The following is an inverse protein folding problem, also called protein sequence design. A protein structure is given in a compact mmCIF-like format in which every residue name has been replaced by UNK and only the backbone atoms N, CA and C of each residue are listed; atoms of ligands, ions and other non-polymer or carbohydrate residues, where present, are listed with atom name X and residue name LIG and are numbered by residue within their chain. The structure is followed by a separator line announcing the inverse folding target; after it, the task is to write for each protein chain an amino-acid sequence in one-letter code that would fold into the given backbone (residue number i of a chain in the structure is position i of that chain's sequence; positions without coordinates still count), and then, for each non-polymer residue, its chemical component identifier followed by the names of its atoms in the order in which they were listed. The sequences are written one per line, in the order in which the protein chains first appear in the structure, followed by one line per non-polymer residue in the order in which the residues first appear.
data_IF_983124010996
#
_entry.id   IF_983124010996
#
_cell.length_a   1.000
_cell.length_b   1.000
_cell.length_c   1.000
_cell.angle_alpha   90.00
_cell.angle_beta   90.00
_cell.angle_gamma   90.00
#
_symmetry.space_group_name_H-M   'P 1'
#
loop_
_entity.id
_entity.type
_entity.pdbx_description
1 polymer ?
#
# COMPACT_ATOMS: atom_id res chain seq x y z
N UNK A 1 -19.96 -6.45 -6.26
CA UNK A 1 -21.47 -5.29 -6.06
C UNK A 1 -20.78 -3.84 -6.03
N UNK A 2 -21.11 -3.19 -7.22
CA UNK A 2 -20.89 -2.29 -7.67
C UNK A 2 -22.10 -0.82 -6.54
N UNK A 3 -21.03 -0.03 -6.00
CA UNK A 3 -22.47 0.72 -4.70
C UNK A 3 -21.91 2.17 -5.77
N UNK A 4 -23.17 2.81 -5.92
CA UNK A 4 -23.27 3.88 -6.70
C UNK A 4 -23.57 4.96 -5.62
N UNK A 5 -22.96 6.23 -5.37
CA UNK A 5 -23.43 6.93 -4.48
C UNK A 5 -24.24 7.46 -5.48
N UNK A 6 -25.88 8.08 -5.21
CA UNK A 6 -26.70 8.24 -5.81
C UNK A 6 -27.32 10.00 -5.43
N UNK A 7 -27.38 10.73 -6.17
CA UNK A 7 -27.70 12.23 -6.44
C UNK A 7 -29.06 12.45 -5.62
N UNK A 8 -30.17 12.49 -4.72
CA UNK A 8 -31.47 12.77 -4.09
C UNK A 8 -31.47 14.28 -4.66
N UNK A 9 -32.95 14.10 -5.25
CA UNK A 9 -33.65 15.93 -4.98
C UNK A 9 -33.73 16.17 -3.80
N UNK A 10 -33.60 16.15 -2.77
CA UNK A 10 -33.11 16.21 -1.43
C UNK A 10 -31.83 16.18 -0.75
N UNK A 11 -31.38 17.26 -0.23
CA UNK A 11 -30.14 16.93 0.61
C UNK A 11 -29.62 16.23 0.95
N UNK A 12 -28.80 15.40 1.17
CA UNK A 12 -28.19 14.06 1.70
C UNK A 12 -26.58 14.37 2.64
N UNK A 13 -26.53 13.97 3.62
CA UNK A 13 -25.65 13.46 4.46
C UNK A 13 -24.77 12.91 3.79
N UNK A 14 -23.25 12.82 3.66
CA UNK A 14 -22.41 11.79 3.76
C UNK A 14 -21.30 11.90 4.32
N UNK A 15 -21.15 10.82 4.62
CA UNK A 15 -19.62 10.15 6.14
C UNK A 15 -19.16 9.09 5.53
N UNK A 16 -17.79 9.35 5.71
CA UNK A 16 -16.66 8.47 5.11
C UNK A 16 -15.70 8.18 6.18
N UNK A 17 -15.09 7.37 6.31
CA UNK A 17 -14.10 7.06 7.15
C UNK A 17 -12.70 6.13 6.42
N UNK A 18 -11.48 6.48 7.16
CA UNK A 18 -10.46 5.67 6.55
C UNK A 18 -9.44 4.96 7.80
N UNK A 19 -9.19 4.18 8.15
CA UNK A 19 -9.26 2.82 6.34
C UNK A 19 -10.08 1.76 6.58
N UNK A 20 -10.53 1.52 5.24
CA UNK A 20 -11.70 -0.03 5.51
C UNK A 20 -11.07 -0.40 6.28
N UNK A 21 -11.10 -1.23 6.83
CA UNK A 21 -10.92 -2.15 8.00
C UNK A 21 -11.81 -2.97 8.92
N UNK A 22 -12.01 -4.39 8.89
CA UNK A 22 -13.03 -4.91 9.85
C UNK A 22 -13.16 -4.18 11.27
N UNK A 23 -14.75 -3.41 11.62
CA UNK A 23 -14.92 -2.83 13.12
C UNK A 23 -14.53 -1.34 12.88
N UNK A 24 -14.01 -0.88 12.19
CA UNK A 24 -13.75 0.51 11.66
C UNK A 24 -15.27 0.95 11.33
N UNK A 25 -15.14 2.37 11.32
CA UNK A 25 -16.77 3.16 11.18
C UNK A 25 -16.30 4.71 11.60
N UNK A 26 -17.09 5.36 10.98
CA UNK A 26 -17.02 6.93 11.03
C UNK A 26 -16.68 7.32 12.98
N UNK A 27 -17.36 6.37 13.89
CA UNK A 27 -17.62 6.74 14.97
C UNK A 27 -16.43 5.63 15.85
N UNK A 28 -16.30 4.62 15.38
CA UNK A 28 -15.41 3.16 15.57
C UNK A 28 -13.92 3.15 15.22
N UNK A 29 -13.33 3.02 15.92
CA UNK A 29 -11.26 2.44 15.35
C UNK A 29 -10.50 1.47 16.41
N UNK A 30 -10.18 0.59 15.88
CA UNK A 30 -8.90 -0.15 17.03
C UNK A 30 -7.95 -0.11 16.14
N UNK A 31 -6.85 0.68 17.24
CA UNK A 31 -5.25 1.06 16.64
C UNK A 31 -4.79 -0.67 16.33
N UNK A 32 -3.98 -0.77 15.20
CA UNK A 32 -3.38 -1.73 15.43
C UNK A 32 -1.92 -1.50 15.83
N UNK A 33 -1.91 -2.43 16.77
CA UNK A 33 -0.28 -2.31 17.55
C UNK A 33 0.39 -2.79 16.76
N UNK A 34 0.92 -3.87 15.68
CA UNK A 34 1.63 -4.18 14.87
C UNK A 34 2.12 -3.06 14.01
N UNK A 35 2.58 -2.16 13.94
CA UNK A 35 2.83 -1.10 12.28
C UNK A 35 4.43 -0.80 12.03
N UNK A 36 4.94 -2.39 12.35
CA UNK A 36 6.60 -2.71 11.64
C UNK A 36 6.34 -2.66 10.05
N UNK A 37 5.46 -2.33 9.51
CA UNK A 37 5.29 -2.63 7.83
C UNK A 37 4.40 -1.57 7.72
N UNK A 38 4.65 -1.05 6.59
CA UNK A 38 4.33 0.38 6.09
C UNK A 38 2.61 0.11 5.61
N UNK A 39 2.44 -0.89 4.88
CA UNK A 39 0.92 -1.19 5.16
C UNK A 39 0.07 -0.88 6.26
N UNK A 40 0.43 -1.59 7.15
CA UNK A 40 0.36 -1.72 8.88
C UNK A 40 0.34 -0.40 9.27
N UNK A 41 1.02 0.79 9.25
CA UNK A 41 1.41 2.07 9.62
C UNK A 41 0.33 2.62 8.90
N UNK A 42 0.05 2.55 7.53
CA UNK A 42 -1.22 3.36 6.69
C UNK A 42 -2.20 2.63 7.33
N UNK A 43 -2.63 1.43 7.42
CA UNK A 43 -3.93 0.93 8.45
C UNK A 43 -4.03 1.84 9.97
N UNK A 44 -3.39 2.36 10.27
CA UNK A 44 -3.32 3.07 11.94
C UNK A 44 -3.62 4.43 11.63
N UNK A 45 -3.73 5.19 10.12
CA UNK A 45 -3.86 6.75 9.94
C UNK A 45 -5.47 6.60 9.83
N UNK A 46 -6.60 6.91 11.27
CA UNK A 46 -7.61 6.96 11.00
C UNK A 46 -7.82 8.28 10.65
N UNK A 47 -9.27 8.22 10.16
CA UNK A 47 -9.66 9.83 9.46
C UNK A 47 -11.24 9.32 9.73
N UNK A 48 -12.16 10.94 9.32
CA UNK A 48 -13.32 10.81 9.38
C UNK A 48 -13.58 11.91 8.91
N UNK A 49 -14.83 12.11 7.46
CA UNK A 49 -15.66 13.03 6.91
C UNK A 49 -16.93 13.03 7.50
N UNK A 50 -17.35 14.07 7.38
CA UNK A 50 -18.84 14.34 7.20
C UNK A 50 -19.15 15.71 6.46
N UNK A 51 -20.49 15.08 5.70
CA UNK A 51 -20.46 16.50 5.05
C UNK A 51 -22.06 16.29 4.69
N UNK A 52 -22.33 17.65 5.11
CA UNK A 52 -24.12 17.67 5.76
C UNK A 52 -24.67 18.78 4.25
N UNK A 53 -25.64 18.40 3.71
CA UNK A 53 -26.44 18.93 3.33
C UNK A 53 -26.34 19.25 1.26
N UNK A 54 -25.81 17.89 1.16
CA UNK A 54 -24.83 17.89 -0.27
C UNK A 54 -26.74 17.80 -1.17
N UNK A 55 -26.40 18.47 -2.18
CA UNK A 55 -26.88 18.63 -3.33
C UNK A 55 -26.25 18.60 -4.41
N UNK A 56 -27.22 18.02 -5.99
CA UNK A 56 -26.61 18.02 -7.19
C UNK A 56 -26.93 19.18 -7.23
N UNK A 57 -25.21 19.79 -7.40
CA UNK A 57 -24.49 20.86 -8.21
C UNK A 57 -24.48 20.94 -10.26
N UNK A 58 -24.86 19.82 -9.81
CA UNK A 58 -24.45 19.54 -11.83
C UNK A 58 -22.90 19.06 -11.62
N UNK A 59 -22.12 18.88 -11.15
CA UNK A 59 -20.56 18.64 -11.60
C UNK A 59 -20.33 17.18 -10.95
N UNK A 60 -21.08 16.71 -10.18
CA UNK A 60 -21.61 15.39 -9.70
C UNK A 60 -19.91 15.10 -9.35
N UNK A 61 -19.62 16.16 -8.94
CA UNK A 61 -18.25 15.43 -7.95
C UNK A 61 -18.92 15.43 -5.99
N UNK A 62 -18.38 14.57 -5.31
CA UNK A 62 -18.14 14.90 -3.96
C UNK A 62 -17.39 14.91 -3.60
N UNK A 63 -16.41 16.06 -3.13
CA UNK A 63 -15.71 16.13 -1.94
C UNK A 63 -15.55 15.82 -0.87
N UNK A 64 -14.43 14.94 -0.31
CA UNK A 64 -14.95 14.48 1.22
C UNK A 64 -13.06 15.41 1.22
N UNK A 65 -13.25 15.94 2.54
CA UNK A 65 -12.23 16.46 3.75
C UNK A 65 -11.88 15.63 4.68
N UNK A 66 -11.19 14.77 4.23
CA UNK A 66 -10.68 13.97 5.47
C UNK A 66 -10.13 14.41 6.41
N UNK A 67 -10.64 14.21 7.78
CA UNK A 67 -9.75 14.75 9.26
C UNK A 67 -9.06 13.92 9.86
N UNK A 68 -7.72 13.95 10.27
CA UNK A 68 -7.30 13.31 10.76
C UNK A 68 -7.22 12.75 12.48
N UNK A 69 -7.57 11.92 13.18
CA UNK A 69 -8.30 11.58 14.12
C UNK A 69 -7.05 10.66 15.33
N UNK A 70 -5.61 10.44 14.71
CA UNK A 70 -5.00 10.10 15.23
C UNK A 70 -3.55 10.91 15.27
N UNK A 71 -2.70 11.31 15.96
CA UNK A 71 -1.23 11.51 15.81
C UNK A 71 0.03 10.53 15.52
N UNK A 72 0.40 11.34 15.07
CA UNK A 72 2.41 10.65 14.46
C UNK A 72 3.31 11.12 15.52
N UNK A 73 4.29 9.94 15.94
CA UNK A 73 5.09 10.12 16.87
C UNK A 73 6.45 9.25 15.67
N UNK A 74 7.62 10.22 15.79
CA UNK A 74 8.90 9.94 15.37
C UNK A 74 9.75 9.80 16.46
N UNK A 75 10.33 8.80 16.79
CA UNK A 75 11.54 8.82 18.18
C UNK A 75 12.83 8.66 17.38
N UNK A 76 14.18 9.36 17.21
CA UNK A 76 15.39 9.22 16.24
C UNK A 76 16.07 9.06 17.27
N UNK A 77 16.95 8.16 17.38
CA UNK A 77 17.84 7.02 18.60
C UNK A 77 19.19 7.94 18.04
N UNK A 78 19.50 8.78 19.00
CA UNK A 78 20.17 9.79 19.05
C UNK A 78 21.75 9.32 19.95
N UNK A 79 21.69 8.73 20.64
CA UNK A 79 22.75 8.29 21.81
C UNK A 79 22.78 6.83 22.60
N UNK A 80 23.31 5.81 21.67
CA UNK A 80 23.07 4.80 22.75
C UNK A 80 24.80 4.21 23.35
N UNK A 81 24.27 4.43 24.33
CA UNK A 81 25.84 4.36 25.28
C UNK A 81 26.66 3.06 25.14
N UNK A 82 28.17 3.23 24.35
CA UNK A 82 28.78 1.77 24.20
C UNK A 82 28.55 1.37 22.51
N UNK A 83 28.83 0.08 22.70
CA UNK A 83 28.65 -1.23 21.53
C UNK A 83 26.97 -1.62 21.48
N UNK A 84 26.25 -0.84 22.54
CA UNK A 84 24.82 -1.90 22.60
C UNK A 84 23.53 -1.40 21.30
N UNK A 85 23.01 -1.96 21.01
CA UNK A 85 22.19 -1.91 19.74
C UNK A 85 20.71 -1.69 20.90
N UNK A 86 19.90 -1.09 20.93
CA UNK A 86 18.19 -1.03 20.91
C UNK A 86 17.66 -2.25 20.43
N UNK A 87 16.67 -2.49 20.64
CA UNK A 87 15.92 -3.79 20.64
C UNK A 87 14.40 -4.10 20.84
N UNK A 88 13.14 -4.11 20.34
CA UNK A 88 11.84 -4.35 20.22
C UNK A 88 11.74 -3.24 20.98
N UNK A 89 11.79 -2.01 20.50
CA UNK A 89 11.42 -0.63 21.25
C UNK A 89 9.65 -0.83 20.66
N UNK A 90 8.87 -0.48 21.64
CA UNK A 90 7.09 0.09 21.81
C UNK A 90 7.14 1.39 22.14
N UNK A 91 6.00 1.84 21.45
CA UNK A 91 5.47 2.90 22.11
C UNK A 91 4.47 2.99 22.08
N UNK A 92 4.12 3.61 23.45
CA UNK A 92 2.66 3.88 24.17
C UNK A 92 1.73 4.56 23.43
N UNK A 93 0.61 4.02 23.81
CA UNK A 93 -0.85 4.52 22.86
C UNK A 93 -2.21 4.57 23.54
N UNK A 94 -3.20 4.93 23.94
CA UNK A 94 -4.10 4.75 23.67
C UNK A 94 -5.06 3.29 22.19
N UNK A 95 -6.25 2.71 22.82
CA UNK A 95 -6.55 1.68 21.83
C UNK A 95 -7.30 1.91 20.75
N UNK A 96 -7.90 3.27 20.30
CA UNK A 96 -8.62 3.78 19.30
C UNK A 96 -9.59 4.72 19.94
N UNK A 97 -10.77 4.55 19.36
CA UNK A 97 -11.76 5.69 19.05
C UNK A 97 -13.03 4.39 19.69
N UNK A 98 -13.96 4.91 20.70
CA UNK A 98 -15.24 3.76 20.60
C UNK A 98 -16.63 5.35 20.56
N UNK A 99 -17.65 5.23 19.71
CA UNK A 99 -18.49 5.88 19.84
C UNK A 99 -18.21 7.96 19.54
N UNK A 100 -17.33 7.77 18.35
CA UNK A 100 -16.42 8.94 18.29
C UNK A 100 -14.88 9.48 19.29
N UNK A 101 -14.84 8.79 21.12
CA UNK A 101 -14.37 9.10 21.86
C UNK A 101 -12.85 8.03 21.80
N UNK A 102 -12.17 9.12 22.53
CA UNK A 102 -10.64 7.87 22.81
C UNK A 102 -11.47 7.29 24.03
N UNK A 103 -10.58 5.90 23.20
CA UNK A 103 -10.86 4.64 24.38
C UNK A 103 -9.86 4.58 25.25
N UNK A 104 -10.12 4.94 26.32
CA UNK A 104 -9.22 5.34 27.91
C UNK A 104 -8.32 4.10 28.59
N UNK A 105 -8.17 2.81 27.53
CA UNK A 105 -6.95 1.82 27.54
C UNK A 105 -6.04 2.10 26.84
N UNK A 106 -5.16 1.71 27.33
CA UNK A 106 -3.96 1.88 26.63
C UNK A 106 -3.03 0.12 25.82
N UNK A 107 -2.34 0.93 25.04
CA UNK A 107 -1.54 -0.61 24.28
C UNK A 107 -0.70 0.07 23.87
N UNK A 108 0.75 -0.72 23.74
CA UNK A 108 2.23 -0.99 23.38
C UNK A 108 2.28 -1.37 21.57
N UNK A 109 2.91 0.01 21.07
CA UNK A 109 2.97 -0.28 19.58
C UNK A 109 4.09 -0.25 19.02
N UNK A 110 4.28 -1.64 18.28
CA UNK A 110 4.98 -2.10 17.61
C UNK A 110 5.69 -1.37 16.19
N UNK A 111 6.19 -0.47 16.45
CA UNK A 111 6.45 0.97 15.60
C UNK A 111 7.21 0.85 14.03
N UNK A 112 6.73 1.52 13.05
CA UNK A 112 7.83 0.99 11.55
C UNK A 112 9.30 1.92 11.63
N UNK A 113 10.18 1.02 11.63
CA UNK A 113 11.80 1.56 11.65
C UNK A 113 12.14 1.83 10.62
N UNK A 114 13.05 2.89 10.28
CA UNK A 114 13.89 3.28 9.39
C UNK A 114 15.36 3.20 9.84
N UNK A 115 16.02 2.69 9.41
CA UNK A 115 17.28 2.45 9.05
C UNK A 115 18.38 3.57 8.53
N UNK A 116 19.28 4.58 8.87
CA UNK A 116 19.90 4.94 7.45
C UNK A 116 20.81 4.51 6.82
N UNK A 117 21.39 4.90 6.30
CA UNK A 117 22.18 4.46 4.67
C UNK A 117 23.15 3.95 5.83
N UNK A 118 24.09 2.53 5.55
CA UNK A 118 25.00 2.20 6.00
C UNK A 118 25.17 2.13 7.54
N UNK A 119 23.84 2.22 8.10
CA UNK A 119 23.25 1.86 9.33
C UNK A 119 22.79 0.57 9.78
N UNK A 120 22.72 0.13 10.83
CA UNK A 120 22.22 -1.11 11.46
C UNK A 120 21.11 -0.62 12.57
N UNK A 121 20.02 -1.53 12.22
CA UNK A 121 18.74 -1.23 13.29
C UNK A 121 19.10 -2.11 14.69
N UNK A 122 18.85 -0.44 15.28
CA UNK A 122 18.60 -0.28 16.49
C UNK A 122 20.02 0.51 17.14
N UNK A 123 20.90 0.97 16.24
CA UNK A 123 21.92 1.86 16.60
C UNK A 123 21.43 3.51 15.97
N UNK A 124 22.11 4.32 16.34
CA UNK A 124 22.03 5.52 16.73
C UNK A 124 22.02 6.58 14.98
N UNK A 125 21.03 6.95 15.03
CA UNK A 125 20.05 7.65 13.70
C UNK A 125 18.96 6.96 13.21
N UNK A 126 18.88 6.00 13.86
CA UNK A 126 17.59 4.69 13.51
C UNK A 126 16.40 5.73 14.11
N UNK A 127 15.33 5.86 13.24
CA UNK A 127 13.78 6.45 13.89
C UNK A 127 12.71 5.16 13.66
N UNK A 128 11.77 5.28 14.55
CA UNK A 128 10.63 4.53 15.09
C UNK A 128 9.54 5.25 14.64
N UNK A 129 8.95 5.31 14.06
CA UNK A 129 7.32 5.77 13.50
C UNK A 129 6.44 4.90 13.99
N UNK A 130 5.16 5.65 14.77
CA UNK A 130 4.33 5.34 14.98
C UNK A 130 3.15 6.04 14.92
N UNK A 131 2.09 5.42 14.49
CA UNK A 131 0.06 6.69 14.74
C UNK A 131 -0.28 6.12 15.45
N UNK A 132 -0.47 6.79 16.50
CA UNK A 132 -1.15 6.88 17.69
C UNK A 132 -2.53 7.41 18.05
N UNK A 133 -3.25 6.53 19.07
CA UNK A 133 -4.12 7.79 19.51
C UNK A 133 -4.25 8.73 20.20
N UNK A 134 -4.26 9.79 20.09
CA UNK A 134 -3.87 10.69 20.97
C UNK A 134 -5.05 10.82 22.34
N UNK A 135 -4.70 11.25 23.44
CA UNK A 135 -4.94 11.40 24.54
C UNK A 135 -4.60 12.02 25.47
N UNK A 136 -5.36 12.46 26.70
CA UNK A 136 -4.95 13.59 27.70
C UNK A 136 -3.48 13.19 28.64
N UNK A 137 -2.70 13.83 28.45
CA UNK A 137 -1.48 14.07 29.52
C UNK A 137 -1.89 13.09 30.87
N UNK A 138 -0.60 12.62 31.71
CA UNK A 138 -0.41 12.44 33.22
C UNK A 138 -1.13 10.64 33.49
N UNK A 139 -0.79 9.88 33.01
CA UNK A 139 -1.07 8.63 32.56
C UNK A 139 0.38 7.34 33.34
N UNK A 140 0.38 7.05 34.06
CA UNK A 140 1.55 6.51 34.63
C UNK A 140 1.64 5.20 33.32
N UNK A 141 1.04 5.24 32.50
CA UNK A 141 1.20 4.55 31.48
C UNK A 141 2.60 4.49 30.64
N UNK A 142 3.03 3.49 30.33
CA UNK A 142 4.35 3.29 29.40
C UNK A 142 4.24 3.87 28.03
N UNK A 143 5.14 4.88 28.21
CA UNK A 143 5.21 5.72 26.99
C UNK A 143 6.15 5.12 25.96
N UNK A 144 7.62 4.39 26.45
CA UNK A 144 8.41 4.07 25.67
C UNK A 144 8.83 2.43 26.46
N UNK A 145 8.93 1.58 25.90
CA UNK A 145 9.90 0.34 26.53
C UNK A 145 10.83 -0.33 24.87
N UNK A 146 11.86 -0.67 26.17
CA UNK A 146 13.05 -1.30 24.70
C UNK A 146 13.74 -2.18 25.67
N UNK A 147 14.32 -3.21 24.62
CA UNK A 147 15.57 -3.82 25.38
C UNK A 147 16.83 -3.40 25.26
N UNK A 148 17.24 -3.16 25.87
CA UNK A 148 19.02 -2.50 25.90
C UNK A 148 20.48 -3.75 26.59
N UNK A 149 20.77 -4.23 26.04
CA UNK A 149 22.06 -5.30 26.48
C UNK A 149 21.51 -6.64 27.36
N UNK A 150 20.07 -6.68 26.77
CA UNK A 150 19.45 -7.42 27.94
C UNK A 150 18.41 -7.42 29.25
N UNK A 151 18.39 -6.02 29.27
CA UNK A 151 17.42 -5.52 30.10
C UNK A 151 16.55 -4.45 29.68
N UNK A 152 15.51 -4.76 30.14
CA UNK A 152 13.87 -4.10 29.59
C UNK A 152 13.94 -2.87 30.42
N UNK A 153 14.14 -1.62 29.59
CA UNK A 153 13.95 -0.73 30.06
C UNK A 153 12.59 0.09 29.72
N UNK A 154 12.12 0.81 30.43
CA UNK A 154 10.46 1.42 30.64
C UNK A 154 10.47 2.98 30.48
N UNK A 155 10.07 3.49 30.10
CA UNK A 155 9.78 5.16 30.05
C UNK A 155 8.18 5.61 30.80
N UNK A 156 7.59 5.45 31.66
CA UNK A 156 6.55 5.87 31.86
C UNK A 156 5.87 7.19 31.67
N UNK A 157 4.83 7.56 31.57
CA UNK A 157 3.84 8.65 31.08
C UNK A 157 3.91 8.76 29.69
N UNK A 158 2.74 8.48 28.62
CA UNK A 158 2.32 9.13 28.21
C UNK A 158 2.06 10.61 27.66
N UNK A 159 2.83 11.46 26.85
CA UNK A 159 2.66 12.78 27.00
C UNK A 159 1.13 13.31 26.00
N UNK A 160 0.87 14.57 26.14
CA UNK A 160 -1.10 14.97 25.47
C UNK A 160 -0.07 15.13 24.13
N UNK A 161 -0.75 14.01 23.11
CA UNK A 161 -0.74 14.01 22.07
C UNK A 161 -2.01 14.47 20.66
N UNK A 162 -2.11 15.74 19.85
CA UNK A 162 -3.31 15.70 19.30
C UNK A 162 -3.72 15.54 18.38
N UNK A 163 -4.11 15.44 17.97
CA UNK A 163 -4.79 14.69 16.47
C UNK A 163 -4.31 15.55 15.48
N UNK A 164 -3.61 15.11 14.24
CA UNK A 164 -3.37 15.53 12.90
C UNK A 164 -2.12 16.74 13.56
N UNK A 165 -1.21 15.71 14.66
CA UNK A 165 0.23 16.47 14.77
C UNK A 165 1.24 15.20 14.77
N UNK A 166 2.10 15.72 13.92
CA UNK A 166 3.06 14.86 14.40
C UNK A 166 4.57 15.46 15.45
N UNK A 167 5.32 14.30 16.00
CA UNK A 167 5.72 14.79 17.15
C UNK A 167 6.85 14.50 17.16
N UNK A 168 8.18 14.37 16.81
CA UNK A 168 9.48 14.11 16.60
C UNK A 168 10.42 14.33 17.83
N UNK A 169 10.78 13.10 18.55
CA UNK A 169 11.78 13.16 20.14
C UNK A 169 12.89 12.89 19.28
N UNK A 170 13.77 13.03 20.43
CA UNK A 170 15.22 12.14 20.16
C UNK A 170 15.25 11.53 21.46
N UNK A 171 15.22 9.99 21.47
CA UNK A 171 15.84 8.98 22.36
C UNK A 171 16.96 8.87 22.39
N UNK A 172 17.38 8.70 24.22
CA UNK A 172 18.83 8.39 24.00
C UNK A 172 18.57 7.18 25.68
N UNK A 173 19.77 6.81 25.68
CA UNK A 173 19.88 5.38 26.67
C UNK A 173 21.43 5.29 26.63
N UNK A 174 21.35 5.58 27.92
CA UNK A 174 22.29 5.37 28.99
C UNK A 174 22.32 4.52 30.03
N UNK A 175 23.16 3.42 30.05
CA UNK A 175 23.00 2.51 30.71
C UNK A 175 21.57 2.24 31.11
N UNK A 176 21.02 1.66 32.13
CA UNK A 176 19.63 1.35 32.46
C UNK A 176 18.87 2.87 32.16
N UNK A 177 18.94 3.77 31.71
CA UNK A 177 17.71 5.01 31.85
C UNK A 177 17.89 5.16 30.19
N UNK A 178 16.32 5.56 30.24
CA UNK A 178 15.67 6.10 29.30
C UNK A 178 15.25 7.49 29.19
N UNK A 179 15.54 8.43 28.11
CA UNK A 179 15.29 9.44 28.17
C UNK A 179 15.01 9.63 26.74
N UNK A 180 13.89 10.80 26.66
CA UNK A 180 13.35 11.89 25.54
C UNK A 180 13.81 13.07 25.82
N UNK A 181 13.79 13.99 24.36
CA UNK A 181 13.44 15.29 24.93
C UNK A 181 12.45 16.09 24.70
N UNK A 182 12.18 17.27 24.75
CA UNK A 182 11.03 17.83 24.48
C UNK A 182 10.96 17.28 23.10
N UNK A 183 9.17 17.35 22.59
CA UNK A 183 9.06 16.96 21.21
C UNK A 183 9.03 18.30 20.17
N UNK A 184 9.75 18.04 18.96
CA UNK A 184 9.45 19.34 17.76
C UNK A 184 7.56 18.70 17.41
N UNK A 185 6.93 19.70 17.60
CA UNK A 185 5.56 19.47 16.86
C UNK A 185 5.40 20.29 15.94
N UNK A 186 4.83 19.37 14.58
CA UNK A 186 4.67 19.95 13.30
C UNK A 186 3.08 19.60 13.33
N UNK A 187 2.35 19.93 11.81
CA UNK A 187 1.09 20.10 11.24
C UNK A 187 1.55 18.18 10.99
N UNK A 188 0.59 17.75 10.75
CA UNK A 188 0.92 16.59 10.05
C UNK A 188 0.14 16.47 8.79
N UNK A 189 1.11 16.75 8.15
CA UNK A 189 0.83 17.11 6.56
C UNK A 189 0.99 15.38 5.95
N UNK A 190 -0.07 15.06 4.75
CA UNK A 190 0.34 14.00 3.83
C UNK A 190 1.57 13.87 3.28
N UNK A 191 2.71 14.61 3.33
CA UNK A 191 3.90 14.39 2.90
C UNK A 191 5.08 13.83 3.68
N UNK A 192 4.78 13.90 4.84
CA UNK A 192 5.57 13.42 6.36
C UNK A 192 5.67 12.04 6.72
N UNK A 193 4.79 10.88 6.14
CA UNK A 193 5.04 9.48 6.63
C UNK A 193 6.00 9.31 5.06
N UNK A 194 6.56 8.61 6.08
CA UNK A 194 7.44 7.57 5.33
C UNK A 194 6.65 6.62 3.93
N UNK A 195 6.58 7.14 2.88
CA UNK A 195 5.31 6.50 2.27
C UNK A 195 4.28 7.61 2.25
N UNK A 196 4.31 8.46 2.30
CA UNK A 196 3.70 9.53 2.63
C UNK A 196 2.56 10.04 1.03
N UNK A 197 2.05 10.82 0.94
CA UNK A 197 0.44 10.74 -0.28
C UNK A 197 0.06 9.57 -0.79
N UNK A 198 -0.76 9.37 -0.74
CA UNK A 198 -1.54 7.69 -1.51
C UNK A 198 -1.18 8.12 -2.93
N UNK A 199 -0.27 8.52 -2.99
CA UNK A 199 0.75 8.09 -4.52
C UNK A 199 0.22 6.87 -4.75
N UNK A 200 -0.63 6.40 -5.28
CA UNK A 200 -0.77 4.73 -5.94
C UNK A 200 0.96 4.22 -5.78
N UNK A 201 0.98 3.47 -4.73
CA UNK A 201 2.68 2.64 -4.70
C UNK A 201 3.25 2.33 -6.20
N UNK A 202 3.76 3.14 -6.86
CA UNK A 202 4.81 3.25 -8.00
C UNK A 202 5.27 1.95 -7.68
N UNK A 203 5.46 0.63 -7.78
CA UNK A 203 6.22 -0.57 -7.47
C UNK A 203 7.39 -0.08 -8.66
N UNK A 204 8.53 -1.19 -8.53
CA UNK A 204 9.42 -0.86 -9.22
C UNK A 204 9.40 -2.25 -10.02
N UNK A 205 8.55 -3.16 -9.76
CA UNK A 205 8.01 -3.93 -10.60
C UNK A 205 6.66 -4.81 -10.29
N UNK A 206 6.10 -5.32 -11.31
CA UNK A 206 5.06 -6.17 -10.62
C UNK A 206 5.28 -7.99 -11.03
N UNK A 207 4.51 -8.34 -10.09
CA UNK A 207 4.65 -9.92 -10.25
C UNK A 207 3.45 -10.41 -10.20
N UNK A 208 3.26 -11.61 -11.04
CA UNK A 208 2.15 -12.25 -11.77
C UNK A 208 1.97 -13.66 -11.70
N UNK A 209 1.26 -14.10 -11.26
CA UNK A 209 0.69 -16.17 -11.01
C UNK A 209 -0.17 -16.42 -11.63
N UNK A 210 -0.60 -17.26 -12.45
CA UNK A 210 -2.01 -17.59 -13.08
C UNK A 210 -2.68 -17.80 -12.19
N UNK A 211 -2.79 -17.90 -10.64
CA UNK A 211 -3.50 -18.15 -9.34
C UNK A 211 -3.09 -16.49 -8.72
N UNK A 212 -3.94 -15.75 -8.32
CA UNK A 212 -3.31 -15.02 -7.37
C UNK A 212 -2.59 -15.42 -5.90
N UNK A 213 -1.84 -14.50 -5.64
CA UNK A 213 -1.56 -14.86 -4.55
C UNK A 213 -1.40 -13.61 -3.17
N UNK A 214 -1.67 -14.02 -2.21
CA UNK A 214 -1.75 -13.08 -1.08
C UNK A 214 -3.11 -11.77 -1.02
N UNK A 215 -2.65 -10.18 -1.18
CA UNK A 215 -3.66 -9.63 -1.43
C UNK A 215 -4.05 -9.29 -2.69
N UNK A 216 -3.10 -9.91 -3.72
CA UNK A 216 -3.07 -9.76 -5.26
C UNK A 216 -2.73 -8.32 -5.65
N UNK A 217 -1.89 -7.72 -5.05
CA UNK A 217 -1.34 -6.14 -5.24
C UNK A 217 -0.37 -6.30 -6.24
N UNK A 218 0.36 -7.56 -7.09
CA UNK A 218 1.74 -7.71 -7.63
C UNK A 218 3.12 -6.96 -6.70
N UNK A 219 3.14 -6.47 -6.01
CA UNK A 219 4.83 -6.16 -5.09
C UNK A 219 5.30 -7.12 -4.73
N UNK A 220 5.16 -8.40 -4.91
CA UNK A 220 6.25 -9.17 -4.79
C UNK A 220 5.41 -10.54 -5.31
N UNK A 221 6.02 -12.08 -5.04
CA UNK A 221 5.68 -13.27 -5.42
C UNK A 221 4.56 -13.93 -4.17
N UNK A 222 4.91 -13.45 -2.73
CA UNK A 222 3.50 -13.79 -2.07
C UNK A 222 2.55 -13.12 -2.41
N UNK A 223 2.47 -12.27 -2.81
CA UNK A 223 1.04 -11.00 -3.48
C UNK A 223 0.88 -10.77 -4.54
N UNK A 224 1.19 -12.17 -5.33
CA UNK A 224 1.36 -11.49 -7.31
C UNK A 224 -0.50 -11.49 -7.72
N UNK A 225 -0.52 -10.41 -8.18
CA UNK A 225 -1.59 -10.38 -9.02
C UNK A 225 -1.91 -11.29 -9.92
N UNK A 226 -3.33 -11.71 -10.26
CA UNK A 226 -3.65 -13.09 -11.03
C UNK A 226 -3.97 -12.30 -12.92
N UNK A 227 -4.33 -12.92 -13.40
CA UNK A 227 -4.84 -12.69 -14.64
C UNK A 227 -5.57 -11.45 -15.12
N UNK A 228 -6.62 -11.65 -14.37
CA UNK A 228 -7.33 -10.07 -14.35
C UNK A 228 -6.61 -8.72 -14.20
N UNK A 229 -5.92 -9.02 -13.23
CA UNK A 229 -5.66 -7.45 -12.72
C UNK A 229 -4.44 -7.16 -13.72
N UNK A 230 -3.48 -7.99 -13.94
CA UNK A 230 -2.72 -7.99 -15.36
C UNK A 230 -3.15 -7.34 -16.41
N UNK A 231 -4.59 -8.17 -16.72
CA UNK A 231 -5.38 -7.11 -18.12
C UNK A 231 -6.02 -5.91 -17.84
N UNK A 232 -6.36 -5.55 -16.48
CA UNK A 232 -6.72 -4.34 -16.21
C UNK A 232 -5.93 -3.40 -15.91
N UNK A 233 -4.44 -3.27 -15.77
CA UNK A 233 -3.38 -2.97 -15.64
C UNK A 233 -2.63 -2.54 -16.96
N UNK A 234 -2.95 -3.17 -17.99
CA UNK A 234 -2.29 -2.95 -19.74
C UNK A 234 -3.66 -2.49 -20.16
N UNK A 235 -4.67 -2.93 -20.45
CA UNK A 235 -6.05 -2.34 -21.02
C UNK A 235 -6.02 -0.99 -20.78
N UNK A 236 -5.84 -0.25 -22.04
CA UNK A 236 -6.56 1.09 -22.23
C UNK A 236 -7.94 0.95 -23.09
N UNK A 237 -9.00 1.18 -22.72
CA UNK A 237 -10.60 1.41 -22.76
C UNK A 237 -11.25 2.19 -23.54
N UNK A 238 -10.09 3.27 -24.36
CA UNK A 238 -10.00 4.29 -25.26
C UNK A 238 -10.64 5.55 -23.63
N UNK A 239 -10.23 5.66 -22.79
CA UNK A 239 -10.76 6.59 -22.14
C UNK A 239 -8.60 6.90 -21.62
N UNK A 240 -8.82 8.51 -22.34
CA UNK A 240 -7.58 8.87 -22.12
C UNK A 240 -6.91 9.53 -20.65
N UNK A 241 -7.84 9.31 -19.97
CA UNK A 241 -7.89 9.42 -18.27
C UNK A 241 -6.88 8.38 -17.53
N UNK A 242 -7.93 6.78 -18.28
CA UNK A 242 -6.79 5.78 -17.60
C UNK A 242 -6.09 5.38 -18.39
N UNK A 243 -5.59 5.71 -19.35
CA UNK A 243 -4.51 5.03 -20.26
C UNK A 243 -3.39 6.25 -19.86
N UNK A 244 -3.41 7.47 -19.50
CA UNK A 244 -2.60 8.01 -18.57
C UNK A 244 -2.20 8.05 -17.52
N UNK A 245 -3.29 7.48 -16.67
CA UNK A 245 -2.75 6.65 -14.63
C UNK A 245 -2.03 5.45 -16.01
N UNK A 246 -2.61 4.23 -16.31
CA UNK A 246 -1.72 3.42 -16.44
C UNK A 246 -0.37 3.36 -17.34
N UNK A 247 -0.43 4.29 -17.72
CA UNK A 247 0.70 4.86 -18.55
C UNK A 247 1.98 5.12 -17.41
N UNK A 248 1.44 5.90 -16.63
CA UNK A 248 2.44 7.04 -15.55
C UNK A 248 3.06 5.27 -14.49
N UNK A 249 2.08 4.29 -14.37
CA UNK A 249 2.28 3.11 -13.32
C UNK A 249 3.63 2.24 -14.83
N UNK A 250 3.10 2.18 -15.49
CA UNK A 250 3.96 1.22 -16.23
C UNK A 250 5.04 1.79 -17.08
N UNK A 251 5.09 2.96 -17.14
CA UNK A 251 6.87 3.40 -18.16
C UNK A 251 7.90 2.79 -17.28
N UNK A 252 8.39 2.51 -17.83
CA UNK A 252 10.38 2.08 -17.46
C UNK A 252 9.70 0.47 -16.53
N UNK A 253 8.46 0.10 -16.90
CA UNK A 253 8.40 -0.86 -15.31
C UNK A 253 8.78 -2.64 -16.24
N UNK A 254 8.73 -2.98 -15.38
CA UNK A 254 8.96 -4.88 -15.33
C UNK A 254 8.10 -5.75 -15.21
N UNK A 255 7.49 -6.21 -15.53
CA UNK A 255 6.25 -7.32 -15.04
C UNK A 255 6.90 -8.79 -15.17
N UNK A 256 6.92 -9.35 -14.04
CA UNK A 256 7.29 -10.93 -14.20
C UNK A 256 6.24 -11.49 -13.92
N UNK A 257 6.59 -12.16 -14.82
CA UNK A 257 5.14 -13.29 -14.91
C UNK A 257 5.74 -15.05 -14.56
N UNK A 258 5.27 -15.71 -13.51
CA UNK A 258 5.49 -17.12 -13.39
C UNK A 258 5.16 -17.76 -14.91
N UNK A 259 5.52 -19.46 -14.31
CA UNK A 259 4.80 -20.22 -15.38
C UNK A 259 3.71 -20.50 -14.70
N UNK A 260 2.68 -20.33 -16.03
CA UNK A 260 1.16 -20.66 -16.02
C UNK A 260 0.40 -20.49 -17.59
N UNK A 261 -0.71 -20.55 -17.67
CA UNK A 261 -1.41 -20.19 -18.53
C UNK A 261 -2.65 -18.65 -18.48
N UNK A 262 -1.72 -17.34 -18.82
CA UNK A 262 -2.77 -16.23 -18.80
C UNK A 262 -3.93 -16.01 -19.83
N UNK A 263 -4.91 -16.15 -19.95
CA UNK A 263 -6.12 -16.12 -20.81
C UNK A 263 -6.25 -13.76 -21.04
N UNK A 264 -5.33 -13.87 -22.27
CA UNK A 264 -5.67 -12.40 -22.37
C UNK A 264 -6.68 -11.94 -23.26
N UNK A 265 -7.25 -12.50 -23.48
CA UNK A 265 -8.51 -11.97 -24.42
C UNK A 265 -9.76 -12.45 -23.70
N UNK A 266 -10.87 -11.78 -23.44
CA UNK A 266 -11.80 -11.83 -23.25
C UNK A 266 -13.30 -12.12 -23.93
N UNK A 267 -14.21 -13.08 -24.30
CA UNK A 267 -15.54 -12.88 -25.09
C UNK A 267 -15.26 -12.61 -26.61
N UNK A 268 -15.07 -11.14 -27.37
CA UNK A 268 -14.35 -11.05 -28.63
C UNK A 268 -13.63 -9.51 -28.74
N UNK A 269 -12.60 -9.81 -27.58
CA UNK A 269 -11.66 -8.57 -27.94
C UNK A 269 -10.29 -9.15 -26.87
N UNK A 270 -9.16 -8.84 -27.52
CA UNK A 270 -8.33 -9.00 -26.87
C UNK A 270 -8.01 -7.50 -26.32
N UNK A 271 -6.59 -7.98 -25.80
CA UNK A 271 -6.41 -7.07 -24.50
C UNK A 271 -5.63 -5.59 -25.39
N UNK A 272 -6.21 -4.82 -25.51
CA UNK A 272 -5.65 -3.36 -26.09
C UNK A 272 -4.72 -2.85 -25.60
N UNK A 273 -3.38 -2.09 -25.68
CA UNK A 273 -2.61 -1.69 -25.31
C UNK A 273 -1.90 -0.17 -25.76
N UNK A 274 -2.85 1.14 -25.66
CA UNK A 274 -2.80 1.97 -26.55
C UNK A 274 -2.50 2.90 -25.48
N UNK A 275 -1.11 3.52 -25.10
CA UNK A 275 -1.23 5.08 -24.45
C UNK A 275 -1.57 6.79 -25.34
N UNK A 276 -2.70 6.83 -26.17
CA UNK A 276 -2.77 7.50 -26.88
C UNK A 276 -3.19 8.87 -26.39
N UNK A 277 -2.10 9.85 -26.29
CA UNK A 277 -2.43 11.36 -25.18
C UNK A 277 -1.27 11.61 -24.55
N UNK A 278 -0.47 10.31 -23.81
CA UNK A 278 0.43 10.66 -23.16
C UNK A 278 1.54 10.49 -23.76
N UNK A 279 2.46 11.53 -23.24
CA UNK A 279 3.33 12.78 -23.96
C UNK A 279 4.98 12.23 -24.56
N UNK A 280 4.79 10.81 -24.22
CA UNK A 280 6.31 10.19 -24.59
C UNK A 280 5.92 8.66 -24.74
N UNK A 281 6.65 7.54 -25.49
CA UNK A 281 6.61 6.38 -25.69
C UNK A 281 6.64 5.52 -24.20
N UNK A 282 5.87 4.98 -24.02
CA UNK A 282 5.90 4.30 -22.93
C UNK A 282 6.40 2.28 -23.08
N UNK A 283 7.45 2.52 -22.13
CA UNK A 283 8.60 1.42 -22.00
C UNK A 283 7.81 0.31 -20.87
N UNK A 284 7.52 -0.87 -21.61
CA UNK A 284 7.17 -1.80 -20.68
C UNK A 284 8.06 -3.42 -21.17
N UNK A 285 8.70 -4.12 -20.41
CA UNK A 285 9.20 -5.16 -20.19
C UNK A 285 8.46 -6.39 -19.32
N UNK A 286 8.04 -7.13 -20.18
CA UNK A 286 7.32 -8.64 -19.64
C UNK A 286 8.04 -9.61 -19.83
N UNK A 287 8.66 -10.36 -18.50
CA UNK A 287 9.73 -11.41 -18.22
C UNK A 287 9.10 -12.44 -17.94
N UNK A 288 8.76 -13.41 -18.65
CA UNK A 288 8.12 -14.70 -18.36
C UNK A 288 9.46 -16.30 -17.68
N UNK A 289 8.85 -17.28 -17.70
CA UNK A 289 9.81 -17.97 -17.26
C UNK A 289 10.09 -18.39 -16.04
N UNK A 290 9.56 -17.35 -15.21
CA UNK A 290 9.56 -18.01 -13.64
C UNK A 290 8.93 -18.72 -13.07
N UNK A 291 9.61 -19.63 -11.69
CA UNK A 291 8.91 -20.49 -10.79
C UNK A 291 7.78 -19.94 -9.78
N UNK A 292 6.42 -20.90 -10.24
CA UNK A 292 5.01 -20.49 -9.56
C UNK A 292 5.34 -20.54 -8.11
N UNK A 293 6.56 -21.53 -7.62
CA UNK A 293 6.50 -21.45 -6.01
C UNK A 293 7.56 -20.23 -5.35
N UNK A 294 8.06 -19.70 -6.49
CA UNK A 294 8.85 -18.03 -5.95
C UNK A 294 8.23 -17.39 -4.64
N UNK A 295 9.06 -16.54 -3.72
CA UNK A 295 8.64 -16.13 -2.69
C UNK A 295 8.98 -14.33 -2.55
N UNK A 296 8.13 -13.51 -2.10
CA UNK A 296 8.97 -12.40 -1.87
C UNK A 296 9.20 -11.56 -2.97
N UNK A 297 10.52 -11.07 -3.28
CA UNK A 297 11.16 -10.41 -4.59
C UNK A 297 12.20 -11.38 -5.59
N UNK A 298 12.08 -12.75 -5.17
CA UNK A 298 13.15 -13.71 -5.47
C UNK A 298 13.11 -13.88 -6.93
N UNK A 299 13.94 -13.56 -7.85
CA UNK A 299 14.09 -13.75 -9.30
C UNK A 299 15.21 -14.56 -9.36
N UNK A 300 15.74 -15.63 -8.89
CA UNK A 300 16.63 -16.00 -9.14
C UNK A 300 16.28 -17.68 -9.75
N UNK A 301 14.88 -17.84 -9.50
CA UNK A 301 14.51 -19.51 -10.08
C UNK A 301 13.62 -18.61 -11.27
N UNK A 302 14.15 -18.15 -12.60
CA UNK A 302 14.21 -18.07 -13.50
C UNK A 302 14.24 -19.19 -14.44
N UNK A 303 13.89 -20.14 -15.31
CA UNK A 303 14.37 -20.83 -16.41
C UNK A 303 13.12 -21.11 -17.38
N UNK A 304 13.16 -20.62 -18.55
CA UNK A 304 12.77 -20.91 -19.55
C UNK A 304 12.06 -21.82 -20.45
N UNK A 305 13.49 -22.94 -20.29
CA UNK A 305 12.77 -23.88 -20.63
C UNK A 305 12.33 -25.31 -19.63
N UNK A 306 12.50 -24.72 -18.45
CA UNK A 306 11.50 -25.22 -17.51
C UNK A 306 9.96 -24.78 -17.44
N UNK A 307 10.15 -23.32 -16.86
CA UNK A 307 8.72 -22.84 -16.49
C UNK A 307 7.80 -21.88 -17.77
N UNK A 308 7.15 -22.73 -18.75
CA UNK A 308 6.52 -21.76 -19.85
C UNK A 308 5.70 -21.35 -19.13
N UNK A 309 6.01 -19.82 -19.80
CA UNK A 309 4.66 -18.25 -19.69
C UNK A 309 3.76 -18.07 -20.65
N UNK A 310 2.63 -18.59 -20.79
CA UNK A 310 1.91 -18.93 -22.02
C UNK A 310 1.03 -17.89 -21.88
N UNK A 311 0.62 -16.89 -22.31
CA UNK A 311 -0.54 -15.92 -23.11
C UNK A 311 -1.61 -16.46 -24.01
N UNK A 312 -2.63 -16.58 -23.57
CA UNK A 312 -3.64 -17.58 -24.11
C UNK A 312 -4.96 -16.81 -25.02
N UNK A 313 -5.25 -17.38 -25.77
CA UNK A 313 -6.95 -16.87 -25.96
C UNK A 313 -7.66 -17.86 -25.58
N UNK A 314 -8.99 -17.34 -25.21
CA UNK A 314 -10.10 -18.18 -24.49
C UNK A 314 -11.22 -18.77 -25.48
N UNK A 315 -10.84 -19.79 -26.08
CA UNK A 315 -11.83 -20.44 -27.10
C UNK A 315 -12.88 -20.66 -26.71
N UNK A 316 -13.94 -20.46 -25.44
CA UNK A 316 -14.86 -20.22 -24.95
C UNK A 316 -16.33 -20.55 -26.59
N UNK A 317 -17.03 -21.95 -25.96
CA UNK A 317 -18.08 -22.07 -26.89
C UNK A 317 -18.83 -21.15 -27.10
N UNK A 318 -18.37 -19.99 -28.43
CA UNK A 318 -19.53 -19.29 -29.16
C UNK A 318 -18.65 -17.38 -29.84
N UNK A 319 -17.42 -17.83 -29.43
CA UNK A 319 -16.54 -16.59 -30.06
C UNK A 319 -16.32 -16.94 -31.90
N UNK A 320 -17.14 -15.92 -32.32
CA UNK A 320 -16.69 -15.97 -33.93
C UNK A 320 -15.36 -15.83 -34.52
N UNK A 321 -14.77 -16.70 -35.33
CA UNK A 321 -13.47 -17.25 -35.45
C UNK A 321 -12.85 -15.32 -36.28
N UNK A 322 -12.96 -14.68 -36.45
CA UNK A 322 -12.99 -13.76 -37.74
C UNK A 322 -12.18 -12.68 -36.93
N UNK A 323 -12.47 -11.77 -35.79
CA UNK A 323 -11.76 -10.73 -35.35
C UNK A 323 -10.76 -10.62 -34.22
N UNK A 324 -10.47 -11.50 -33.65
CA UNK A 324 -9.94 -11.60 -32.31
C UNK A 324 -8.78 -11.55 -32.02
N UNK A 325 -7.71 -10.61 -31.81
CA UNK A 325 -6.28 -10.57 -31.57
C UNK A 325 -6.18 -11.17 -30.09
N UNK A 326 -4.96 -11.64 -29.75
CA UNK A 326 -4.67 -12.02 -28.30
C UNK A 326 -4.32 -10.29 -27.68
N UNK A 327 -3.56 -9.71 -28.05
CA UNK A 327 -3.17 -8.65 -28.38
C UNK A 327 -3.27 -7.59 -29.39
N UNK A 328 -3.90 -6.37 -28.72
CA UNK A 328 -3.63 -5.20 -30.04
C UNK A 328 -2.75 -4.00 -29.00
N UNK A 329 -1.48 -3.70 -30.00
CA UNK A 329 -0.45 -2.91 -29.40
C UNK A 329 -0.53 -1.71 -30.19
N UNK A 330 -1.11 -0.52 -29.56
CA UNK A 330 -1.63 0.62 -30.39
C UNK A 330 -0.32 1.57 -30.42
N UNK A 331 -1.00 2.97 -30.45
CA UNK A 331 0.23 4.41 -30.31
C UNK A 331 0.56 4.34 -28.86
N UNK A 332 2.14 5.21 -29.20
CA UNK A 332 2.92 5.39 -28.07
C UNK A 332 3.54 4.10 -27.07
N UNK A 333 3.26 2.95 -27.48
CA UNK A 333 3.64 1.74 -26.89
C UNK A 333 4.71 1.04 -26.93
N UNK A 334 5.71 0.88 -26.43
CA UNK A 334 7.22 -0.03 -26.49
C UNK A 334 6.68 -1.49 -25.71
N UNK A 335 6.74 -2.56 -25.70
CA UNK A 335 6.76 -3.71 -24.73
C UNK A 335 7.58 -4.69 -25.50
N UNK A 336 8.74 -5.19 -24.40
CA UNK A 336 9.20 -6.07 -24.36
C UNK A 336 8.83 -7.61 -23.87
N UNK A 337 8.30 -8.32 -24.74
CA UNK A 337 8.39 -9.94 -24.35
C UNK A 337 9.56 -10.71 -24.36
N UNK A 338 10.14 -10.84 -23.09
CA UNK A 338 10.88 -12.23 -22.55
C UNK A 338 10.64 -13.75 -22.22
N UNK A 339 10.64 -14.59 -22.55
CA UNK A 339 10.57 -15.95 -22.03
C UNK A 339 9.33 -16.49 -21.84
N UNK A 340 8.38 -15.37 -22.80
CA UNK A 340 7.02 -15.57 -22.95
C UNK A 340 6.39 -16.75 -24.15
N UNK A 341 5.55 -17.03 -24.03
CA UNK A 341 4.80 -17.95 -25.44
C UNK A 341 3.34 -16.98 -25.50
N UNK A 342 3.32 -16.84 -27.24
CA UNK A 342 1.62 -16.59 -27.64
C UNK A 342 1.27 -17.66 -28.43
N UNK A 343 -0.18 -18.11 -27.68
CA UNK A 343 -0.98 -19.35 -28.03
C UNK A 343 -2.56 -19.00 -28.35
N UNK A 344 -2.50 -18.31 -29.87
CA UNK A 344 -3.84 -17.96 -30.56
C UNK A 344 -4.30 -18.96 -31.09
N UNK A 345 -4.12 -20.20 -31.15
CA UNK A 345 -5.06 -21.50 -31.84
C UNK A 345 -6.02 -21.09 -31.72
N UNK A 346 -7.23 -21.11 -32.51
CA UNK A 346 -8.35 -21.65 -32.81
C UNK A 346 -7.78 -23.62 -32.59
N UNK A 347 -9.10 -23.73 -31.62
CA UNK A 347 -9.54 -25.34 -31.82
C UNK A 347 -10.05 -25.32 -32.77
N UNK A 348 -9.95 -25.54 -34.44
CA UNK A 348 -10.33 -26.42 -35.51
C UNK A 348 -10.91 -27.63 -34.98
N UNK A 349 -12.33 -27.53 -34.69
CA UNK A 349 -13.17 -29.13 -34.58
C UNK A 349 -13.14 -29.67 -35.99
N UNK A 350 -12.41 -30.25 -35.81
CA UNK A 350 -12.68 -31.46 -37.23
C UNK A 350 -13.32 -32.19 -36.82
#
# INVERSE_FOLDING_TARGET
DNYYLRWGAEPVTYSAFYPVVSGASTANFTLPTNQQRLENLAKADYMTCTVENVTDDGSRILRLGMNRKMAKVIMTLADVGGQGKVQGVKIGSYQGYTNGEVVSGTSLISPFITVPEGGKAGQNGCTYTAIVAPGKAGTTATFVSLNYLGEDLVLPGIPELKPAKCYEFTLKVEGSIISISEPIVSPWDSGTLPGGDAEELQLAAYYVKEQPAGNATGMDWDNAMGVDALRNLLQTDGNSDISNANAVKLDGKKIYVAAGSYEMAKENSGVKIEYSGYSKQVEITIEGGYDPSSTGTDLTKRDISKYTTAFVRNTGSGASATSNSLLVLGNQTNIIFDGCTFNGQYGLND
#
